data_IF_136428705693
#
_entry.id   IF_136428705693
#
_cell.length_a   1.000
_cell.length_b   1.000
_cell.length_c   1.000
_cell.angle_alpha   90.00
_cell.angle_beta   90.00
_cell.angle_gamma   90.00
#
_symmetry.space_group_name_H-M   'P 1'
#
loop_
_entity.id
_entity.type
_entity.pdbx_description
1 polymer ?
#
# COMPACT_ATOMS: atom_id res chain seq x y z
N UNK A 1 -16.18 11.54 4.25
CA UNK A 1 -14.96 11.26 3.70
C UNK A 1 -13.80 10.69 4.47
N UNK A 2 -13.43 9.99 3.76
CA UNK A 2 -12.21 9.12 4.29
C UNK A 2 -10.77 10.06 3.69
N UNK A 3 -10.49 10.09 2.75
CA UNK A 3 -9.42 11.29 2.18
C UNK A 3 -9.81 12.42 1.66
N UNK A 4 -8.88 13.62 2.22
CA UNK A 4 -9.33 14.92 0.97
C UNK A 4 -8.26 15.58 0.92
N UNK A 5 -7.70 16.22 -0.37
CA UNK A 5 -7.18 16.95 -0.73
C UNK A 5 -7.94 18.40 -1.22
N UNK A 6 -6.76 19.12 -0.05
CA UNK A 6 -6.96 20.29 -0.81
C UNK A 6 -5.88 21.07 -1.41
N UNK A 7 -6.17 21.95 -2.32
CA UNK A 7 -5.17 22.33 -3.24
C UNK A 7 -3.49 21.72 -3.10
N UNK A 8 -3.09 20.31 -3.31
CA UNK A 8 -2.26 19.74 -3.24
C UNK A 8 -1.77 19.98 -4.23
N UNK A 9 0.07 20.33 -3.83
CA UNK A 9 1.01 20.12 -4.96
C UNK A 9 2.35 20.26 -4.49
N UNK A 10 3.04 19.70 -5.15
CA UNK A 10 4.25 19.36 -5.08
C UNK A 10 5.73 20.03 -6.54
N UNK A 11 6.64 20.44 -5.81
CA UNK A 11 7.59 21.20 -6.77
C UNK A 11 9.07 20.86 -6.26
N UNK A 12 9.19 20.28 -7.23
CA UNK A 12 11.60 20.35 -6.86
C UNK A 12 12.20 20.45 -8.02
N UNK A 13 12.92 21.91 -7.43
CA UNK A 13 13.58 22.63 -8.26
C UNK A 13 12.92 23.39 -9.10
N UNK A 14 11.89 23.69 -9.01
CA UNK A 14 11.63 24.54 -9.74
C UNK A 14 10.74 23.73 -10.78
N UNK A 15 10.32 22.50 -11.18
CA UNK A 15 9.54 21.07 -11.87
C UNK A 15 8.21 21.21 -11.03
N UNK A 16 7.34 21.73 -11.08
CA UNK A 16 6.08 21.03 -10.84
C UNK A 16 5.61 19.87 -11.24
N UNK A 17 5.87 18.93 -10.13
CA UNK A 17 5.32 17.70 -10.53
C UNK A 17 3.73 17.68 -10.08
N UNK A 18 3.18 17.64 -9.19
CA UNK A 18 1.82 17.88 -8.55
C UNK A 18 1.13 19.83 -9.00
N UNK A 19 0.03 19.78 -9.22
CA UNK A 19 -0.28 21.10 -9.10
C UNK A 19 -1.58 21.09 -8.94
N UNK A 20 -2.02 22.05 -7.46
CA UNK A 20 -2.98 22.24 -6.87
C UNK A 20 -4.68 21.04 -6.68
N UNK A 21 -3.95 19.90 -6.34
CA UNK A 21 -4.96 18.72 -6.50
C UNK A 21 -6.06 19.14 -5.36
N UNK A 22 -7.53 18.98 -6.05
CA UNK A 22 -8.68 18.69 -5.10
C UNK A 22 -9.23 17.56 -5.05
N UNK A 23 -9.83 16.77 -3.69
CA UNK A 23 -9.77 15.69 -4.04
C UNK A 23 -10.64 15.32 -2.72
N UNK A 24 -12.11 14.79 -3.02
CA UNK A 24 -12.25 14.20 -1.71
C UNK A 24 -12.58 12.29 -1.75
N UNK A 25 -11.99 11.51 -1.64
CA UNK A 25 -12.45 9.81 -1.30
C UNK A 25 -13.43 9.82 -0.29
N UNK A 26 -14.28 8.26 -0.36
CA UNK A 26 -15.14 7.89 0.86
C UNK A 26 -14.19 6.67 1.00
N UNK A 27 -15.03 6.27 2.29
CA UNK A 27 -14.54 4.91 2.92
C UNK A 27 -14.99 3.57 1.93
N UNK A 28 -14.26 3.08 1.47
CA UNK A 28 -14.77 1.91 1.05
C UNK A 28 -14.66 2.03 -0.99
N UNK A 29 -14.26 2.71 -1.00
CA UNK A 29 -14.06 4.08 -2.35
C UNK A 29 -13.10 2.71 -3.25
N UNK A 30 -12.94 2.59 -4.47
CA UNK A 30 -12.01 2.20 -5.16
C UNK A 30 -11.53 3.18 -6.07
N UNK A 31 -10.73 3.84 -6.04
CA UNK A 31 -9.97 4.77 -6.84
C UNK A 31 -9.05 4.93 -7.92
N UNK A 32 -8.89 5.31 -8.75
CA UNK A 32 -7.84 4.65 -10.21
C UNK A 32 -7.35 6.05 -10.37
N UNK A 33 -6.18 6.65 -10.26
CA UNK A 33 -5.59 7.94 -11.04
C UNK A 33 -5.41 7.41 -12.06
N UNK A 34 -5.39 7.57 -13.20
CA UNK A 34 -5.00 7.52 -14.72
C UNK A 34 -4.05 8.40 -15.51
N UNK A 35 -2.88 8.60 -16.54
CA UNK A 35 -2.25 9.75 -16.86
C UNK A 35 -1.04 8.63 -17.14
N UNK A 36 -0.18 9.85 -17.95
CA UNK A 36 0.58 9.09 -18.79
C UNK A 36 1.84 8.60 -17.49
N UNK A 37 2.73 8.64 -18.13
CA UNK A 37 4.35 8.29 -17.82
C UNK A 37 4.57 9.71 -17.69
N UNK A 38 5.44 9.85 -15.79
CA UNK A 38 5.95 11.24 -15.37
C UNK A 38 4.29 12.59 -14.92
N UNK A 39 3.28 11.95 -15.36
CA UNK A 39 2.45 12.90 -14.95
C UNK A 39 2.14 13.28 -13.24
N UNK A 40 3.44 12.63 -12.84
CA UNK A 40 2.68 12.99 -10.91
C UNK A 40 2.77 12.25 -10.09
N UNK A 41 2.01 10.98 -10.74
CA UNK A 41 1.04 9.83 -10.19
C UNK A 41 1.76 9.15 -9.13
N UNK A 42 2.97 8.80 -9.02
CA UNK A 42 4.01 8.57 -8.25
C UNK A 42 4.04 9.49 -7.38
N UNK A 43 4.63 10.78 -7.51
CA UNK A 43 4.52 11.68 -6.21
C UNK A 43 3.51 12.15 -5.34
N UNK A 44 2.35 11.62 -6.18
CA UNK A 44 0.74 11.96 -5.56
C UNK A 44 0.92 10.86 -4.55
N UNK A 45 0.87 9.44 -4.97
CA UNK A 45 0.94 8.50 -3.99
C UNK A 45 1.87 8.42 -2.99
N UNK A 46 3.16 9.04 -3.14
CA UNK A 46 4.23 9.56 -2.04
C UNK A 46 3.55 10.39 -1.00
N UNK A 47 3.14 11.25 -1.62
CA UNK A 47 2.48 12.36 -0.76
C UNK A 47 1.89 11.71 -0.03
N UNK A 48 0.94 10.93 -0.30
CA UNK A 48 -0.53 10.48 0.68
C UNK A 48 0.21 8.92 1.20
N UNK A 49 0.63 8.18 1.17
CA UNK A 49 1.63 7.24 1.80
C UNK A 49 2.62 7.89 3.09
N UNK A 50 3.11 9.61 3.27
CA UNK A 50 3.98 9.96 4.14
C UNK A 50 4.90 9.90 3.42
N UNK A 51 5.57 9.80 2.54
CA UNK A 51 7.09 9.16 2.06
C UNK A 51 7.09 10.70 1.46
N UNK A 52 6.66 11.50 0.95
CA UNK A 52 7.32 13.07 0.55
C UNK A 52 6.21 14.18 0.85
N UNK A 53 6.61 15.28 1.29
CA UNK A 53 6.48 16.11 1.97
C UNK A 53 5.37 16.71 0.63
N UNK A 54 4.58 17.57 0.60
CA UNK A 54 4.11 18.45 -0.13
C UNK A 54 4.43 19.82 -0.35
N UNK A 55 4.33 20.65 -1.30
CA UNK A 55 5.27 21.78 -1.16
C UNK A 55 4.04 22.98 -0.94
N UNK A 56 2.63 22.69 -0.85
CA UNK A 56 1.47 23.39 -0.20
C UNK A 56 0.43 22.60 -0.67
N UNK A 57 -0.89 22.57 0.13
CA UNK A 57 -2.19 22.47 0.31
C UNK A 57 -2.39 21.22 1.46
N UNK A 58 -3.16 20.95 1.97
CA UNK A 58 -3.54 19.82 2.95
C UNK A 58 -3.78 18.49 2.51
N UNK A 59 -3.68 17.36 3.04
CA UNK A 59 -3.82 16.27 2.65
C UNK A 59 -4.44 15.95 4.27
N UNK A 60 -6.43 15.69 4.07
CA UNK A 60 -6.56 15.46 5.93
C UNK A 60 -7.32 13.99 5.33
N UNK A 61 -6.83 13.08 6.75
CA UNK A 61 -7.37 12.33 6.58
C UNK A 61 -8.93 11.69 8.12
N UNK A 62 -9.67 11.22 7.37
CA UNK A 62 -11.64 11.85 8.57
C UNK A 62 -11.10 12.90 8.92
N UNK A 63 -11.01 14.20 8.04
CA UNK A 63 -10.43 15.59 8.47
C UNK A 63 -9.50 15.90 9.27
N UNK A 64 -8.81 14.95 10.04
CA UNK A 64 -7.39 15.70 10.84
C UNK A 64 -6.53 15.58 9.43
N UNK A 65 -5.54 16.94 9.37
CA UNK A 65 -4.44 17.32 9.27
C UNK A 65 -3.16 16.03 8.74
N UNK A 66 -2.90 15.74 8.09
CA UNK A 66 -1.53 14.46 8.36
C UNK A 66 -0.47 14.55 7.18
N UNK A 67 -0.49 15.95 7.38
CA UNK A 67 0.82 16.20 5.89
C UNK A 67 2.23 15.71 6.79
N UNK A 68 2.31 16.27 8.36
CA UNK A 68 3.61 16.22 9.31
C UNK A 68 3.71 14.63 9.55
N UNK A 69 2.58 14.19 8.96
CA UNK A 69 2.57 12.78 10.34
C UNK A 69 3.36 11.41 8.94
N UNK A 70 4.30 10.94 9.48
CA UNK A 70 5.24 10.18 8.99
C UNK A 70 4.43 8.84 8.81
N UNK A 71 5.05 7.94 7.80
CA UNK A 71 4.64 7.02 7.01
C UNK A 71 4.44 5.91 7.99
N UNK A 72 5.17 5.87 8.98
CA UNK A 72 5.50 4.42 9.80
C UNK A 72 4.19 4.54 10.69
N UNK A 73 3.65 6.10 10.82
CA UNK A 73 2.48 6.73 11.48
C UNK A 73 1.29 6.84 11.13
N UNK A 74 1.34 6.67 9.65
CA UNK A 74 -0.09 6.51 8.79
C UNK A 74 -0.93 5.47 9.11
N UNK A 75 -2.15 5.36 9.00
CA UNK A 75 -2.99 4.33 8.82
C UNK A 75 -3.33 3.26 7.52
N UNK A 76 -1.86 3.80 6.47
CA UNK A 76 -1.82 3.47 5.11
C UNK A 76 -1.05 2.58 4.94
N UNK A 77 -0.97 2.00 3.46
CA UNK A 77 0.34 1.38 2.98
C UNK A 77 0.01 1.71 1.92
N UNK A 78 1.38 1.68 0.44
CA UNK A 78 1.54 1.56 -0.49
C UNK A 78 2.40 0.09 -0.68
N UNK A 79 1.69 -0.31 -2.05
CA UNK A 79 2.57 -1.25 -2.61
C UNK A 79 2.97 -0.74 -3.62
N UNK A 80 4.61 -1.23 -3.75
CA UNK A 80 5.76 -0.20 -5.01
C UNK A 80 5.19 -1.41 -6.42
N UNK A 81 5.31 -0.97 -7.35
CA UNK A 81 5.97 -1.51 -8.40
C UNK A 81 7.15 -2.92 -8.37
N UNK A 82 8.19 -2.40 -7.81
CA UNK A 82 9.13 -3.37 -7.14
C UNK A 82 8.62 -4.19 -6.39
N UNK A 83 7.39 -4.28 -6.23
CA UNK A 83 7.09 -5.24 -4.35
C UNK A 83 8.00 -4.83 -3.19
N UNK A 84 8.99 -4.42 -3.42
CA UNK A 84 9.85 -3.78 -2.52
C UNK A 84 10.05 -5.60 -1.16
N UNK A 85 9.64 -6.84 -1.71
CA UNK A 85 9.87 -8.20 -0.89
C UNK A 85 11.86 -8.19 -0.34
N UNK A 86 11.43 -8.49 1.01
CA UNK A 86 12.62 -9.00 1.78
C UNK A 86 13.44 -9.91 0.71
N UNK A 87 14.10 -10.43 -0.30
CA UNK A 87 14.68 -11.05 -0.51
C UNK A 87 15.04 -12.71 0.13
N UNK A 88 15.95 -11.97 1.23
CA UNK A 88 16.67 -13.39 2.27
C UNK A 88 15.67 -13.60 3.47
N UNK A 89 14.43 -13.01 3.11
CA UNK A 89 13.28 -13.55 4.20
C UNK A 89 12.58 -14.76 3.44
N UNK A 90 11.84 -15.28 4.14
CA UNK A 90 10.45 -16.50 3.84
C UNK A 90 9.11 -15.38 3.05
N UNK A 91 8.35 -16.26 2.78
CA UNK A 91 7.00 -15.85 2.67
C UNK A 91 6.08 -15.16 3.71
N UNK A 92 6.35 -15.95 4.99
CA UNK A 92 5.69 -15.45 6.17
C UNK A 92 6.26 -14.64 6.89
N UNK A 93 7.65 -14.61 6.67
CA UNK A 93 8.62 -13.80 7.60
C UNK A 93 8.32 -12.08 6.55
N UNK A 94 8.04 -12.44 5.45
CA UNK A 94 7.75 -11.11 4.43
C UNK A 94 6.22 -10.46 5.13
N UNK A 95 5.18 -11.76 5.48
CA UNK A 95 3.92 -11.08 5.57
C UNK A 95 3.77 -10.47 6.97
N UNK A 96 4.45 -10.92 8.03
CA UNK A 96 4.76 -10.56 9.54
C UNK A 96 5.74 -9.44 9.87
N UNK A 97 6.45 -9.09 8.94
CA UNK A 97 7.06 -8.24 9.06
C UNK A 97 6.76 -7.06 9.83
N UNK A 98 5.60 -6.20 9.72
CA UNK A 98 5.35 -5.02 9.67
C UNK A 98 4.55 -4.67 11.34
N UNK A 99 3.94 -6.19 11.47
CA UNK A 99 3.33 -6.60 12.37
C UNK A 99 4.39 -7.48 13.86
N UNK A 100 5.53 -7.60 13.26
CA UNK A 100 6.76 -8.03 14.12
C UNK A 100 7.43 -6.72 14.87
N UNK A 101 7.69 -5.58 13.79
CA UNK A 101 8.49 -3.94 14.19
C UNK A 101 7.44 -3.98 15.39
N UNK A 102 5.92 -3.79 15.17
CA UNK A 102 4.79 -3.41 16.20
C UNK A 102 4.98 -3.97 17.17
N UNK A 103 5.47 -4.99 17.24
CA UNK A 103 5.68 -5.93 19.08
C UNK A 103 4.52 -7.02 18.73
N UNK A 104 3.78 -7.08 17.98
CA UNK A 104 2.63 -8.31 18.11
C UNK A 104 3.33 -9.48 18.31
N UNK A 105 2.81 -10.20 19.49
CA UNK A 105 3.22 -11.58 20.02
C UNK A 105 3.42 -12.91 18.44
N UNK A 106 4.26 -13.60 18.61
CA UNK A 106 4.33 -14.42 17.09
C UNK A 106 3.24 -15.42 16.86
N UNK A 107 2.90 -15.71 17.89
CA UNK A 107 1.55 -16.46 17.99
C UNK A 107 0.56 -16.30 16.86
N UNK A 108 0.11 -14.71 16.95
CA UNK A 108 -0.66 -13.81 17.10
C UNK A 108 -0.34 -13.19 15.28
N UNK A 109 0.84 -13.26 14.79
CA UNK A 109 1.45 -12.87 13.66
C UNK A 109 1.25 -14.05 12.78
N UNK A 110 1.73 -15.01 13.21
CA UNK A 110 1.85 -16.14 12.21
C UNK A 110 0.30 -17.05 11.79
N UNK A 111 -0.61 -16.41 12.76
CA UNK A 111 -2.19 -16.80 12.52
C UNK A 111 -2.67 -15.71 11.70
N UNK A 112 -2.28 -14.46 11.46
CA UNK A 112 -2.53 -13.55 10.88
C UNK A 112 -2.08 -13.65 8.89
N UNK A 113 -0.61 -13.92 9.28
CA UNK A 113 0.21 -14.68 7.96
C UNK A 113 -0.88 -15.92 7.65
N UNK A 114 -1.34 -16.65 8.27
CA UNK A 114 -1.87 -17.96 7.49
C UNK A 114 -3.41 -17.45 6.98
N UNK A 115 -4.02 -16.65 7.84
CA UNK A 115 -5.43 -15.91 7.18
C UNK A 115 -5.25 -15.40 5.79
N UNK A 116 -4.31 -14.48 5.84
CA UNK A 116 -4.07 -13.76 4.42
C UNK A 116 -3.37 -14.64 3.38
N UNK A 117 -3.04 -15.54 4.02
CA UNK A 117 -2.20 -16.58 2.54
C UNK A 117 -3.59 -17.47 2.35
N UNK A 118 -4.27 -17.81 3.14
CA UNK A 118 -5.52 -18.51 2.22
C UNK A 118 -6.97 -17.45 1.64
N UNK A 119 -6.95 -16.25 2.63
CA UNK A 119 -7.45 -15.53 1.26
C UNK A 119 -6.81 -14.92 -0.21
N UNK A 120 -6.03 -14.84 -0.21
CA UNK A 120 -5.04 -14.58 -1.00
C UNK A 120 -4.32 -16.03 -2.07
N UNK A 121 -4.85 -17.18 -1.59
CA UNK A 121 -4.98 -18.68 -2.79
C UNK A 121 -2.93 -18.37 -2.26
N UNK A 122 -2.82 -18.44 -1.63
CA UNK A 122 -1.11 -18.85 -1.16
C UNK A 122 -1.23 -20.31 -0.40
N UNK A 123 -0.58 -21.18 -0.86
CA UNK A 123 -0.55 -22.50 -0.06
C UNK A 123 0.27 -22.40 1.16
N UNK A 124 -0.07 -22.95 2.20
CA UNK A 124 -0.07 -22.88 3.89
C UNK A 124 1.60 -23.24 3.50
N UNK A 125 2.06 -24.40 3.09
CA UNK A 125 3.33 -24.77 2.93
C UNK A 125 4.50 -23.78 2.52
N UNK A 126 3.96 -22.72 1.87
CA UNK A 126 4.60 -21.67 1.11
C UNK A 126 4.79 -20.96 2.51
N UNK A 127 4.77 -20.82 3.55
CA UNK A 127 4.77 -19.94 4.67
C UNK A 127 6.71 -19.55 4.70
N UNK A 128 7.29 -21.16 5.12
CA UNK A 128 8.66 -21.78 4.78
C UNK A 128 9.36 -21.33 3.84
N UNK A 129 8.74 -20.81 2.83
CA UNK A 129 9.41 -20.99 1.42
C UNK A 129 9.84 -19.41 1.49
N UNK A 130 11.57 -19.72 0.94
CA UNK A 130 11.95 -18.37 0.61
C UNK A 130 11.23 -17.73 -0.79
N UNK A 131 10.97 -16.07 -0.59
CA UNK A 131 10.14 -15.31 -1.16
C UNK A 131 10.96 -15.62 -2.83
N UNK A 132 11.85 -15.79 -3.11
CA UNK A 132 13.21 -15.37 -3.80
C UNK A 132 12.58 -17.03 -5.16
N UNK A 133 12.03 -18.00 -4.34
CA UNK A 133 11.67 -19.41 -5.36
C UNK A 133 10.27 -19.38 -5.47
N UNK A 134 9.60 -17.99 -5.15
CA UNK A 134 8.24 -17.50 -5.56
C UNK A 134 8.33 -16.86 -6.89
N UNK A 135 6.79 -17.30 -7.98
CA UNK A 135 6.95 -16.80 -9.44
C UNK A 135 6.11 -15.51 -8.80
N UNK A 136 6.14 -15.01 -10.39
CA UNK A 136 5.65 -13.26 -10.35
C UNK A 136 4.52 -13.06 -9.74
N UNK A 137 3.50 -13.98 -9.73
CA UNK A 137 2.48 -13.47 -9.48
C UNK A 137 2.08 -13.85 -7.71
N UNK A 138 2.66 -15.19 -7.49
CA UNK A 138 3.28 -15.40 -5.99
C UNK A 138 4.00 -14.12 -4.96
N UNK A 139 4.67 -13.20 -5.86
CA UNK A 139 5.61 -12.58 -4.94
C UNK A 139 3.78 -11.36 -4.76
N UNK A 140 3.55 -11.02 -5.78
CA UNK A 140 2.68 -9.67 -5.89
C UNK A 140 1.73 -10.47 -4.84
N UNK A 141 0.97 -11.47 -4.62
CA UNK A 141 0.12 -12.03 -3.64
C UNK A 141 0.99 -11.87 -2.05
N UNK A 142 2.35 -12.02 -1.99
CA UNK A 142 3.31 -11.74 -0.68
C UNK A 142 3.15 -10.62 -0.41
N UNK A 143 3.42 -9.43 -1.23
CA UNK A 143 3.65 -8.31 -1.43
C UNK A 143 2.01 -7.40 -0.79
N UNK A 144 1.14 -7.97 -1.32
CA UNK A 144 -0.38 -7.68 -0.99
C UNK A 144 -0.96 -8.36 0.76
N UNK A 145 -0.65 -9.98 0.67
CA UNK A 145 -0.47 -10.09 2.04
C UNK A 145 0.37 -9.05 3.04
N UNK A 146 1.68 -8.64 3.17
CA UNK A 146 2.41 -7.98 3.71
C UNK A 146 1.86 -6.64 3.99
N UNK A 147 1.08 -6.20 2.59
CA UNK A 147 0.27 -4.96 2.87
C UNK A 147 -0.96 -4.97 3.60
N UNK A 148 -1.49 -5.27 3.81
CA UNK A 148 -2.52 -6.34 5.01
C UNK A 148 -2.74 -6.59 6.09
N UNK A 149 -1.13 -6.99 6.50
CA UNK A 149 -1.27 -7.68 7.43
C UNK A 149 -1.32 -6.87 9.05
N UNK A 150 -1.59 -5.05 8.60
CA UNK A 150 -1.64 -4.53 9.47
C UNK A 150 -2.92 -3.50 9.97
N UNK A 151 -4.03 -4.52 8.69
CA UNK A 151 -5.56 -3.52 8.68
C UNK A 151 -4.87 -2.07 8.13
N UNK A 152 -4.60 -1.88 7.38
CA UNK A 152 -4.40 -0.03 6.51
C UNK A 152 -5.87 0.38 6.20
N UNK A 153 -6.28 1.76 6.63
CA UNK A 153 -7.35 2.15 6.16
C UNK A 153 -7.42 2.38 4.99
N UNK A 154 -6.59 2.61 3.97
CA UNK A 154 -6.17 3.04 2.74
C UNK A 154 -4.64 2.05 2.23
N UNK A 155 -5.11 1.50 0.96
CA UNK A 155 -4.18 1.20 0.28
C UNK A 155 -3.71 1.73 -0.85
N UNK A 156 -2.39 2.04 -1.22
CA UNK A 156 -2.52 2.53 -2.67
C UNK A 156 -1.42 1.87 -3.17
N UNK A 157 -1.50 1.71 -4.38
CA UNK A 157 -0.59 0.95 -5.25
C UNK A 157 -0.05 1.76 -6.47
N UNK A 158 1.10 1.93 -6.77
CA UNK A 158 1.82 2.68 -7.82
C UNK A 158 2.24 1.82 -9.06
N UNK A 159 1.26 1.85 -10.32
CA UNK A 159 1.58 1.25 -11.14
C UNK A 159 0.59 -0.28 -10.41
N UNK A 160 -0.73 -0.14 -10.96
CA UNK A 160 -1.25 -1.65 -10.76
C UNK A 160 -0.95 -2.71 -11.00
N UNK A 161 -0.35 -3.77 -10.41
CA UNK A 161 -0.29 -5.19 -11.09
C UNK A 161 -1.23 -5.54 -12.29
N UNK A 162 -0.18 -5.22 -13.07
CA UNK A 162 -0.85 -5.68 -15.00
C UNK A 162 -1.29 -7.37 -14.33
N UNK A 163 -1.17 -7.74 -13.22
CA UNK A 163 -1.60 -9.03 -13.11
C UNK A 163 -1.98 -9.38 -11.72
N UNK A 164 -3.17 -8.42 -11.20
CA UNK A 164 -4.14 -8.65 -10.13
C UNK A 164 -5.30 -8.97 -11.52
N UNK A 165 -5.18 -10.94 -11.40
CA UNK A 165 -6.30 -11.27 -11.80
C UNK A 165 -7.89 -10.64 -11.50
N UNK A 166 -8.63 -10.35 -12.80
CA UNK A 166 -10.03 -9.97 -12.59
C UNK A 166 -10.62 -10.53 -11.28
N UNK A 167 -10.25 -11.83 -11.18
CA UNK A 167 -10.86 -12.54 -10.29
C UNK A 167 -10.64 -12.37 -8.23
N UNK A 168 -9.08 -11.61 -8.46
CA UNK A 168 -8.51 -11.19 -6.90
C UNK A 168 -9.21 -9.84 -6.54
N UNK A 169 -9.69 -9.13 -8.04
CA UNK A 169 -10.01 -7.56 -7.72
C UNK A 169 -11.72 -7.47 -7.05
N UNK A 170 -12.23 -8.53 -7.58
CA UNK A 170 -13.52 -8.82 -6.94
C UNK A 170 -13.56 -9.44 -5.90
N UNK A 171 -12.44 -9.93 -5.50
CA UNK A 171 -12.45 -10.60 -3.72
C UNK A 171 -11.91 -9.53 -2.78
N UNK A 172 -11.26 -8.33 -3.62
CA UNK A 172 -11.10 -7.07 -2.51
C UNK A 172 -11.84 -5.96 -2.69
N UNK A 173 -12.98 -5.69 -3.82
CA UNK A 173 -14.45 -5.41 -3.50
C UNK A 173 -15.39 -5.52 -2.69
N UNK A 174 -15.26 -6.80 -2.00
CA UNK A 174 -16.03 -7.35 -1.61
C UNK A 174 -15.99 -7.32 0.14
N UNK A 175 -14.95 -6.97 0.73
CA UNK A 175 -14.52 -6.28 2.07
C UNK A 175 -14.39 -4.54 2.40
#
# INVERSE_FOLDING_TARGET
VLLKLCGLSKTFGGFTAVAGIDLSIVSGEFFTIVGPSGSGKTTLLRMLAGMEAPTSGDILLRGRRINDVPANRRPTCMVFQSLALFPHRTVGENIEFALKIRGVERAKRRQRAYQLMAQLRLPAEYYGKSVTKCSGGERQRVALARALAYDPEILFFDEPLSAIDYKLRKTLEKE
#
